data_IF_164206259059
#
_entry.id   IF_164206259059
#
_cell.length_a   1.000
_cell.length_b   1.000
_cell.length_c   1.000
_cell.angle_alpha   90.00
_cell.angle_beta   90.00
_cell.angle_gamma   90.00
#
_symmetry.space_group_name_H-M   'P 1'
#
loop_
_entity.id
_entity.type
_entity.pdbx_description
1 polymer ?
#
# COMPACT_ATOMS: atom_id res chain seq x y z
N UNK A 1 15.82 -2.77 90.56
CA UNK A 1 14.65 -3.02 90.70
C UNK A 1 14.04 -2.07 89.42
N UNK A 2 13.99 -2.90 88.37
CA UNK A 2 13.34 -2.51 86.96
C UNK A 2 12.13 -3.44 86.80
N UNK A 3 11.23 -2.59 86.12
CA UNK A 3 9.99 -3.16 85.13
C UNK A 3 9.42 -2.42 84.37
N UNK A 4 9.73 -3.34 82.77
CA UNK A 4 8.23 -2.83 82.28
C UNK A 4 8.02 -1.06 81.93
N UNK A 5 8.32 -1.61 80.30
CA UNK A 5 7.63 -0.17 79.34
C UNK A 5 7.91 -0.77 77.97
N UNK A 6 7.58 -2.00 77.68
CA UNK A 6 7.85 -2.16 76.15
C UNK A 6 6.46 -3.17 75.43
N UNK A 7 5.49 -2.82 75.83
CA UNK A 7 4.14 -3.47 75.02
C UNK A 7 3.02 -2.25 73.80
N UNK A 8 3.77 -1.41 73.77
CA UNK A 8 2.87 -0.45 72.68
C UNK A 8 3.07 0.01 71.34
N UNK A 9 4.19 -0.76 70.76
CA UNK A 9 4.55 -0.14 69.39
C UNK A 9 4.45 -1.21 68.01
N UNK A 10 4.16 -2.63 68.70
CA UNK A 10 3.86 -3.59 67.63
C UNK A 10 2.70 -3.47 67.34
N UNK A 11 1.02 -3.29 67.12
CA UNK A 11 0.18 -3.20 67.48
C UNK A 11 -0.24 -2.34 66.13
N UNK A 12 0.21 -1.09 65.91
CA UNK A 12 -0.11 0.04 65.22
C UNK A 12 0.97 0.22 63.91
N UNK A 13 2.03 -0.97 63.15
CA UNK A 13 2.77 -1.20 62.61
C UNK A 13 1.78 -2.67 61.54
N UNK A 14 0.79 -3.14 61.65
CA UNK A 14 0.08 -4.16 61.27
C UNK A 14 -0.95 -3.69 60.56
N UNK A 15 -1.32 -2.80 61.21
CA UNK A 15 -2.81 -1.99 60.87
C UNK A 15 -2.12 -0.98 59.49
N UNK A 16 -1.38 -0.66 59.63
CA UNK A 16 -0.60 0.16 58.37
C UNK A 16 -0.23 -0.75 57.18
N UNK A 17 0.27 -1.98 57.32
CA UNK A 17 0.51 -2.92 56.17
C UNK A 17 -0.54 -3.51 55.39
N UNK A 18 -1.52 -3.80 56.27
CA UNK A 18 -2.32 -4.59 55.61
C UNK A 18 -3.46 -2.99 54.60
N UNK A 19 -3.88 -1.67 54.82
CA UNK A 19 -4.12 -0.91 54.31
C UNK A 19 -3.18 -1.06 53.04
N UNK A 20 -2.41 -0.88 52.98
CA UNK A 20 -1.07 -0.76 51.88
C UNK A 20 -1.35 -2.02 50.70
N UNK A 21 -1.83 -3.53 51.23
CA UNK A 21 -1.69 -4.14 51.00
C UNK A 21 -3.51 -4.15 49.67
N UNK A 22 -4.23 -3.78 50.41
CA UNK A 22 -5.34 -3.57 49.50
C UNK A 22 -5.64 -3.23 48.77
N UNK A 23 -4.75 -1.59 48.45
CA UNK A 23 -4.52 -0.78 47.48
C UNK A 23 -4.15 -1.32 45.77
N UNK A 24 -3.55 -2.32 45.92
CA UNK A 24 -2.37 -2.77 44.57
C UNK A 24 -3.56 -4.27 44.28
N UNK A 25 -4.45 -3.96 44.06
CA UNK A 25 -5.78 -4.92 43.70
C UNK A 25 -6.62 -4.56 42.81
N UNK A 26 -5.99 -3.12 42.02
CA UNK A 26 -7.02 -2.06 41.04
C UNK A 26 -6.47 -2.18 40.31
N UNK A 27 -6.92 -2.94 38.77
CA UNK A 27 -6.76 -2.54 37.50
C UNK A 27 -5.87 -3.89 37.19
N UNK A 28 -6.56 -4.73 36.94
CA UNK A 28 -6.33 -5.36 35.55
C UNK A 28 -7.29 -4.76 34.70
N UNK A 29 -6.83 -4.20 33.78
CA UNK A 29 -7.85 -3.96 32.46
C UNK A 29 -7.86 -5.14 31.77
N UNK A 30 -8.88 -6.10 31.76
CA UNK A 30 -9.16 -7.03 31.30
C UNK A 30 -9.46 -6.28 29.69
N UNK A 31 -8.00 -6.75 28.86
CA UNK A 31 -8.18 -6.05 27.30
C UNK A 31 -8.99 -7.27 26.90
N UNK A 32 -10.11 -6.92 26.68
CA UNK A 32 -11.21 -7.21 25.76
C UNK A 32 -10.67 -7.77 24.34
N UNK A 33 -10.67 -9.09 24.02
CA UNK A 33 -9.76 -9.80 22.65
C UNK A 33 -10.57 -8.94 22.03
N UNK A 34 -9.10 -8.23 21.01
CA UNK A 34 -9.41 -7.52 19.80
C UNK A 34 -10.27 -8.77 18.88
N UNK A 35 -11.33 -8.72 18.97
CA UNK A 35 -11.91 -9.98 17.83
C UNK A 35 -11.86 -9.35 16.49
N UNK A 36 -10.84 -9.79 15.84
CA UNK A 36 -10.16 -9.43 14.42
C UNK A 36 -11.76 -9.68 13.49
N UNK A 37 -12.46 -9.32 13.64
CA UNK A 37 -13.59 -9.56 12.87
C UNK A 37 -13.05 -9.69 11.05
N UNK A 38 -12.46 -10.40 10.73
CA UNK A 38 -12.42 -11.21 9.57
C UNK A 38 -13.47 -10.36 8.52
N UNK A 39 -13.22 -8.93 7.75
CA UNK A 39 -14.06 -8.90 7.06
C UNK A 39 -14.14 -9.86 5.96
N UNK A 40 -15.45 -10.51 5.05
CA UNK A 40 -15.22 -11.11 4.20
C UNK A 40 -14.46 -11.22 3.35
N UNK A 41 -13.70 -11.75 1.95
CA UNK A 41 -12.82 -11.28 1.40
C UNK A 41 -13.85 -10.51 0.50
N UNK A 42 -13.58 -9.33 -0.12
CA UNK A 42 -14.50 -8.86 -1.08
C UNK A 42 -14.56 -9.35 -2.22
N UNK A 43 -15.72 -9.78 -3.24
CA UNK A 43 -15.36 -10.37 -4.43
C UNK A 43 -15.38 -9.02 -5.45
N UNK A 44 -14.18 -9.35 -6.08
CA UNK A 44 -14.14 -8.34 -7.25
C UNK A 44 -14.16 -8.36 -9.02
N UNK A 45 -14.93 -9.91 -9.19
CA UNK A 45 -15.19 -10.40 -10.70
C UNK A 45 -16.32 -9.37 -11.01
N UNK A 46 -15.62 -9.52 -12.24
CA UNK A 46 -16.16 -8.67 -13.62
C UNK A 46 -15.54 -7.83 -14.34
N UNK A 47 -15.98 -7.30 -15.58
CA UNK A 47 -14.90 -6.12 -16.08
C UNK A 47 -15.43 -4.76 -15.54
N UNK A 48 -13.92 -4.59 -15.54
CA UNK A 48 -13.57 -2.96 -14.96
C UNK A 48 -12.93 -1.72 -15.80
N UNK A 49 -13.74 -0.67 -16.30
CA UNK A 49 -12.78 0.32 -17.16
C UNK A 49 -12.25 1.44 -16.36
N UNK A 50 -10.87 2.03 -17.05
CA UNK A 50 -10.78 2.73 -15.93
C UNK A 50 -11.61 4.02 -16.38
N UNK A 51 -11.69 4.78 -14.84
CA UNK A 51 -12.10 6.40 -15.36
C UNK A 51 -10.79 6.62 -15.14
N UNK A 52 -10.34 7.80 -16.34
CA UNK A 52 -9.69 8.43 -16.31
C UNK A 52 -9.18 9.91 -15.59
N UNK A 53 -10.45 10.31 -15.48
CA UNK A 53 -11.04 11.48 -14.76
C UNK A 53 -10.55 11.48 -13.22
N UNK A 54 -10.72 9.99 -12.86
CA UNK A 54 -10.13 10.26 -10.89
C UNK A 54 -9.04 9.50 -11.00
N UNK A 55 -8.40 8.88 -11.86
CA UNK A 55 -6.99 8.19 -11.88
C UNK A 55 -5.92 9.47 -11.97
N UNK A 56 -4.95 8.85 -11.41
CA UNK A 56 -3.71 9.73 -11.37
C UNK A 56 -2.86 9.49 -12.84
N UNK A 57 -2.56 10.72 -13.10
CA UNK A 57 -1.52 11.11 -14.44
C UNK A 57 -0.17 10.67 -13.61
N UNK A 58 0.87 9.85 -14.40
CA UNK A 58 1.92 9.49 -14.10
C UNK A 58 3.00 10.54 -13.93
N UNK A 59 2.46 11.32 -15.17
CA UNK A 59 3.13 13.10 -15.21
C UNK A 59 3.03 13.81 -13.81
N UNK A 60 1.68 14.01 -13.83
CA UNK A 60 1.86 14.96 -11.96
C UNK A 60 2.51 14.02 -10.98
N UNK A 61 2.27 12.60 -10.63
CA UNK A 61 3.27 11.86 -9.93
C UNK A 61 5.05 12.45 -9.73
N UNK A 62 5.07 11.93 -10.90
CA UNK A 62 6.41 12.33 -11.09
C UNK A 62 7.31 13.65 -10.91
N UNK A 63 6.31 14.75 -11.50
CA UNK A 63 6.81 16.18 -11.26
C UNK A 63 6.77 16.89 -9.82
N UNK A 64 6.08 15.94 -8.96
CA UNK A 64 5.67 15.74 -7.61
C UNK A 64 6.72 15.56 -6.84
N UNK A 65 7.64 14.22 -7.05
CA UNK A 65 8.50 13.48 -7.07
C UNK A 65 9.79 14.42 -7.26
N UNK A 66 9.86 15.09 -8.29
CA UNK A 66 11.19 15.89 -8.96
C UNK A 66 11.12 17.22 -7.86
N UNK A 67 10.20 17.81 -8.16
CA UNK A 67 9.80 18.96 -7.20
C UNK A 67 10.43 18.80 -5.53
N UNK A 68 10.09 17.81 -5.15
CA UNK A 68 10.23 17.28 -3.78
C UNK A 68 12.12 17.28 -3.73
N UNK A 69 12.86 16.08 -4.23
CA UNK A 69 14.31 15.96 -4.91
C UNK A 69 14.66 17.44 -4.88
N UNK A 70 14.06 18.13 -5.95
CA UNK A 70 14.97 19.63 -6.07
C UNK A 70 14.80 20.86 -4.48
N UNK A 71 13.96 20.02 -3.93
CA UNK A 71 13.73 21.13 -2.73
C UNK A 71 14.88 20.83 -1.56
N UNK A 72 14.72 19.39 -1.54
CA UNK A 72 16.01 18.92 -0.70
C UNK A 72 17.37 18.87 -1.07
N UNK A 73 17.71 19.19 -2.41
CA UNK A 73 19.09 19.64 -2.93
C UNK A 73 19.52 20.98 -2.64
N UNK A 74 18.60 21.86 -2.70
CA UNK A 74 18.06 23.17 -2.50
C UNK A 74 18.37 23.66 -0.58
N UNK A 75 17.89 22.69 0.14
CA UNK A 75 17.93 22.75 1.51
C UNK A 75 19.66 22.15 1.83
N UNK A 76 19.76 21.38 1.36
CA UNK A 76 21.56 20.66 1.28
C UNK A 76 22.51 22.09 1.07
N UNK A 77 22.20 22.38 -0.07
CA UNK A 77 23.23 23.39 -0.42
C UNK A 77 22.83 25.02 -0.07
N UNK A 78 22.10 25.10 0.82
CA UNK A 78 21.58 26.49 1.43
C UNK A 78 22.33 26.18 3.10
N UNK A 79 22.57 24.95 3.75
CA UNK A 79 22.94 24.47 5.36
C UNK A 79 24.56 24.55 4.60
N UNK A 80 25.08 24.13 3.71
CA UNK A 80 26.28 24.01 3.06
C UNK A 80 27.16 25.59 3.33
N UNK A 81 26.14 26.22 2.54
CA UNK A 81 26.61 27.13 2.48
C UNK A 81 26.63 28.65 3.66
N UNK A 82 25.82 27.91 4.62
CA UNK A 82 25.45 28.79 5.93
C UNK A 82 26.42 27.69 7.49
N UNK A 83 27.13 27.21 6.89
CA UNK A 83 28.19 26.45 7.34
C UNK A 83 27.55 25.43 8.25
N UNK A 84 26.03 24.99 8.40
CA UNK A 84 25.54 24.38 9.46
C UNK A 84 25.35 22.91 8.83
N UNK A 85 25.27 22.00 9.83
CA UNK A 85 25.09 20.50 10.21
C UNK A 85 23.21 20.14 9.25
N UNK A 86 23.23 19.54 8.26
CA UNK A 86 22.27 19.13 8.19
C UNK A 86 21.65 17.63 7.83
N UNK A 87 20.33 17.40 8.50
CA UNK A 87 20.54 15.82 8.05
C UNK A 87 19.58 15.46 7.11
N UNK A 88 19.89 14.90 5.77
CA UNK A 88 19.07 14.89 4.61
C UNK A 88 18.02 13.91 5.22
N UNK A 89 17.05 14.17 4.30
CA UNK A 89 16.13 13.47 3.82
C UNK A 89 16.10 12.77 3.18
N UNK A 90 15.86 10.71 3.19
CA UNK A 90 16.19 10.39 2.26
C UNK A 90 14.82 10.64 1.20
N UNK A 91 14.84 11.50 -0.27
CA UNK A 91 13.95 11.45 -0.75
C UNK A 91 14.63 10.68 -2.69
N UNK A 92 15.25 9.51 -2.39
CA UNK A 92 15.95 9.11 -3.48
C UNK A 92 16.59 9.82 -4.51
N UNK A 93 17.21 9.27 -5.77
CA UNK A 93 17.82 9.92 -6.62
C UNK A 93 16.60 10.08 -7.70
N UNK A 94 17.55 10.61 -8.87
CA UNK A 94 16.80 10.88 -9.97
C UNK A 94 16.52 9.96 -10.80
N UNK A 95 17.85 8.97 -11.12
CA UNK A 95 17.95 7.97 -12.21
C UNK A 95 16.83 6.74 -11.86
N UNK A 96 17.47 7.15 -10.78
CA UNK A 96 16.09 5.55 -10.33
C UNK A 96 14.63 6.24 -10.31
N UNK A 97 14.23 7.19 -10.39
CA UNK A 97 12.73 7.80 -10.52
C UNK A 97 12.08 7.81 -11.65
N UNK A 98 13.14 7.87 -12.35
CA UNK A 98 12.97 7.59 -14.15
C UNK A 98 12.96 6.28 -14.39
N UNK A 99 13.74 5.41 -13.80
CA UNK A 99 13.40 4.28 -13.74
C UNK A 99 11.96 3.45 -13.55
N UNK A 100 11.81 3.68 -12.63
CA UNK A 100 10.56 3.69 -12.34
C UNK A 100 9.27 4.18 -12.27
N UNK A 101 9.35 5.67 -13.03
CA UNK A 101 8.31 5.63 -13.62
C UNK A 101 8.13 5.55 -15.53
N UNK A 102 8.84 4.94 -16.40
CA UNK A 102 9.05 4.31 -17.30
C UNK A 102 8.54 2.66 -16.62
N UNK A 103 8.87 2.08 -16.19
CA UNK A 103 7.74 0.95 -15.29
C UNK A 103 6.67 1.11 -15.21
N UNK A 104 6.18 2.64 -14.13
CA UNK A 104 4.80 2.55 -13.99
C UNK A 104 4.03 2.58 -15.77
N UNK A 105 4.52 3.39 -16.69
CA UNK A 105 3.61 3.04 -17.77
C UNK A 105 3.80 2.00 -18.05
N UNK A 106 4.03 1.03 -18.11
CA UNK A 106 3.96 -0.37 -18.46
C UNK A 106 2.96 -1.15 -17.78
N UNK A 107 3.23 -0.69 -16.30
CA UNK A 107 2.48 -1.93 -15.28
C UNK A 107 1.02 -1.11 -15.11
N UNK A 108 0.67 -0.31 -15.21
CA UNK A 108 -0.56 0.48 -15.11
C UNK A 108 -1.13 1.10 -16.84
N UNK A 109 -0.73 0.13 -17.70
CA UNK A 109 -1.23 0.71 -19.02
C UNK A 109 -2.28 0.14 -19.16
N UNK A 110 -3.14 -1.05 -18.62
CA UNK A 110 -4.04 -1.17 -19.13
C UNK A 110 -5.41 -0.66 -18.83
N UNK A 111 -6.14 -0.51 -19.59
CA UNK A 111 -7.69 0.77 -19.52
C UNK A 111 -8.57 -0.88 -19.26
N UNK A 112 -8.39 -1.70 -19.17
CA UNK A 112 -9.50 -2.46 -18.98
C UNK A 112 -8.87 -3.29 -17.79
N UNK A 113 -9.60 -4.59 -16.91
CA UNK A 113 -9.41 -5.37 -16.45
C UNK A 113 -10.48 -6.40 -16.31
N UNK A 114 -10.42 -7.49 -16.61
CA UNK A 114 -11.19 -8.49 -16.53
C UNK A 114 -11.12 -9.49 -15.21
N UNK A 115 -11.92 -9.50 -14.36
CA UNK A 115 -11.36 -10.20 -12.87
C UNK A 115 -12.51 -11.76 -12.94
N UNK A 116 -11.39 -12.42 -12.52
CA UNK A 116 -12.40 -13.79 -12.05
C UNK A 116 -12.22 -14.11 -11.05
N UNK A 117 -13.31 -14.51 -9.94
CA UNK A 117 -12.85 -14.92 -8.67
C UNK A 117 -14.13 -16.00 -7.96
N UNK A 118 -13.01 -16.95 -7.44
CA UNK A 118 -14.15 -18.24 -6.49
C UNK A 118 -13.49 -18.23 -5.04
N UNK A 119 -13.74 -19.29 -4.58
CA UNK A 119 -13.92 -19.58 -3.50
C UNK A 119 -11.92 -20.30 -3.50
N UNK A 120 -11.36 -20.30 -4.55
CA UNK A 120 -10.08 -21.31 -4.24
C UNK A 120 -8.88 -20.20 -5.06
N UNK A 121 -9.71 -18.95 -5.87
CA UNK A 121 -8.41 -18.38 -6.92
C UNK A 121 -8.99 -17.28 -7.11
N UNK A 122 -8.07 -16.40 -7.38
CA UNK A 122 -8.79 -14.61 -7.86
C UNK A 122 -7.75 -14.59 -8.92
N UNK A 123 -8.20 -14.60 -10.29
CA UNK A 123 -7.46 -14.28 -11.51
C UNK A 123 -7.58 -12.82 -11.89
N UNK A 124 -6.54 -11.98 -12.10
CA UNK A 124 -7.32 -10.29 -12.89
C UNK A 124 -6.37 -10.19 -14.29
N UNK A 125 -7.34 -10.37 -15.09
CA UNK A 125 -6.67 -10.52 -16.53
C UNK A 125 -6.16 -8.65 -16.87
N UNK A 126 -5.53 -8.36 -17.48
CA UNK A 126 -4.67 -6.84 -17.97
C UNK A 126 -4.92 -6.69 -19.53
N UNK A 127 -5.57 -5.84 -19.91
CA UNK A 127 -4.79 -6.13 -21.38
C UNK A 127 -3.48 -5.61 -21.64
N UNK A 128 -2.83 -6.00 -22.37
CA UNK A 128 -1.55 -5.83 -22.80
C UNK A 128 -0.56 -6.09 -21.36
N UNK A 129 -1.01 -6.68 -20.61
CA UNK A 129 -0.10 -6.76 -19.42
C UNK A 129 -0.30 -8.30 -19.06
N UNK A 130 0.95 -9.10 -18.09
CA UNK A 130 0.84 -10.53 -17.43
C UNK A 130 -0.40 -10.41 -16.34
N UNK A 131 -1.34 -11.47 -16.46
CA UNK A 131 -2.46 -11.33 -15.26
C UNK A 131 -1.83 -11.44 -14.11
N UNK A 132 -2.69 -11.41 -12.63
CA UNK A 132 -2.39 -11.93 -11.63
C UNK A 132 -3.40 -12.64 -11.03
N UNK A 133 -2.04 -13.67 -10.53
CA UNK A 133 -3.18 -14.76 -10.09
C UNK A 133 -3.14 -15.57 -8.69
N UNK A 134 -3.90 -15.04 -7.92
CA UNK A 134 -3.96 -15.47 -6.12
C UNK A 134 -4.57 -16.92 -6.20
N UNK A 135 -4.08 -17.80 -5.46
CA UNK A 135 -4.80 -18.84 -4.92
C UNK A 135 -5.25 -18.88 -3.73
N UNK A 136 -6.59 -18.87 -3.16
CA UNK A 136 -6.56 -18.58 -1.80
C UNK A 136 -6.48 -19.74 -0.73
N UNK A 137 -6.38 -20.68 -1.46
CA UNK A 137 -5.82 -22.00 -0.32
C UNK A 137 -4.65 -22.21 -0.16
N UNK A 138 -3.84 -22.03 0.78
CA UNK A 138 -2.59 -22.40 1.02
C UNK A 138 -1.91 -21.05 1.91
N UNK A 139 -0.73 -21.26 2.63
CA UNK A 139 0.06 -20.02 3.25
C UNK A 139 0.58 -19.48 1.99
N UNK A 140 0.59 -17.91 2.11
CA UNK A 140 1.35 -17.08 1.13
C UNK A 140 2.33 -17.69 0.89
N UNK A 141 2.99 -18.37 0.59
CA UNK A 141 4.30 -18.56 0.23
C UNK A 141 4.47 -18.17 -1.09
N UNK A 142 6.01 -17.23 -1.20
CA UNK A 142 6.20 -16.89 -2.75
C UNK A 142 6.28 -17.77 -3.91
N UNK A 143 5.37 -17.75 -4.85
CA UNK A 143 5.70 -18.50 -6.02
C UNK A 143 7.02 -17.66 -7.09
N UNK A 144 7.73 -18.70 -7.42
CA UNK A 144 9.06 -18.37 -8.08
C UNK A 144 9.02 -18.82 -9.50
N UNK A 145 8.84 -17.50 -10.74
CA UNK A 145 8.32 -17.70 -11.65
C UNK A 145 9.52 -17.11 -12.36
N UNK A 146 9.77 -17.42 -13.79
CA UNK A 146 10.69 -16.57 -14.44
C UNK A 146 10.99 -14.77 -14.41
N UNK A 147 9.82 -14.57 -14.29
CA UNK A 147 9.69 -12.98 -13.88
C UNK A 147 10.05 -12.54 -12.58
N UNK A 148 10.29 -13.17 -11.32
CA UNK A 148 10.84 -13.19 -10.20
C UNK A 148 9.83 -13.44 -8.92
N UNK A 149 9.67 -13.08 -7.51
CA UNK A 149 9.26 -13.70 -6.85
C UNK A 149 7.70 -13.16 -6.44
N UNK A 150 6.57 -14.08 -6.95
CA UNK A 150 4.97 -13.44 -6.16
C UNK A 150 4.69 -13.91 -5.20
N UNK A 151 3.75 -13.00 -4.75
CA UNK A 151 3.15 -13.36 -3.63
C UNK A 151 1.66 -12.43 -3.80
N UNK A 152 0.68 -13.17 -3.23
CA UNK A 152 -0.61 -12.43 -3.07
C UNK A 152 -1.33 -12.99 -1.38
N UNK A 153 -2.34 -11.75 -0.77
CA UNK A 153 -2.75 -12.26 0.43
C UNK A 153 -3.93 -10.94 0.45
N UNK A 154 -4.97 -11.57 0.81
CA UNK A 154 -6.07 -10.75 1.47
C UNK A 154 -5.56 -10.24 2.81
N UNK A 155 -5.37 -9.31 3.31
CA UNK A 155 -5.33 -8.74 4.89
C UNK A 155 -6.65 -7.96 5.13
N UNK A 156 -8.00 -7.96 4.92
CA UNK A 156 -9.05 -7.95 5.60
C UNK A 156 -9.78 -6.48 5.10
N UNK A 157 -8.98 -6.45 4.21
CA UNK A 157 -9.33 -4.69 3.65
C UNK A 157 -9.00 -4.52 2.15
N UNK A 158 -8.11 -4.78 1.38
CA UNK A 158 -7.78 -5.20 0.37
C UNK A 158 -7.31 -6.62 0.06
N UNK A 159 -7.02 -6.38 -1.56
CA UNK A 159 -6.18 -7.35 -2.34
C UNK A 159 -4.75 -7.17 -2.42
N UNK A 160 -3.58 -7.58 -1.88
CA UNK A 160 -2.59 -7.32 -2.45
C UNK A 160 -1.81 -8.76 -3.64
N UNK A 161 -0.95 -7.94 -4.20
CA UNK A 161 -0.55 -8.90 -5.22
C UNK A 161 1.11 -8.10 -5.08
N UNK A 162 2.55 -8.48 -4.85
CA UNK A 162 3.33 -8.37 -4.53
C UNK A 162 4.42 -9.16 -5.93
N UNK A 163 4.89 -8.51 -6.68
CA UNK A 163 6.17 -9.17 -7.34
C UNK A 163 7.79 -8.44 -7.27
N UNK A 164 8.48 -9.01 -7.00
CA UNK A 164 9.56 -9.07 -6.55
C UNK A 164 10.64 -9.37 -7.61
N UNK A 165 11.10 -8.59 -8.38
CA UNK A 165 11.97 -8.84 -9.68
C UNK A 165 13.62 -9.24 -9.35
N UNK A 166 14.17 -9.78 -9.77
CA UNK A 166 15.61 -10.52 -9.78
C UNK A 166 16.56 -9.39 -9.44
N UNK A 167 16.39 -8.25 -9.75
CA UNK A 167 17.40 -7.14 -9.96
C UNK A 167 16.96 -6.16 -9.18
N UNK A 168 15.91 -6.23 -8.05
CA UNK A 168 15.37 -5.54 -6.72
C UNK A 168 14.09 -4.77 -6.85
N UNK A 169 13.40 -4.82 -8.09
CA UNK A 169 12.13 -4.07 -8.56
C UNK A 169 11.43 -4.66 -7.62
N UNK A 170 10.32 -4.02 -6.79
CA UNK A 170 9.38 -4.52 -6.13
C UNK A 170 8.01 -3.63 -6.84
N UNK A 171 7.27 -4.65 -7.22
CA UNK A 171 5.54 -4.24 -7.89
C UNK A 171 4.62 -4.39 -6.95
N UNK A 172 3.62 -3.79 -6.27
CA UNK A 172 2.80 -3.80 -5.17
C UNK A 172 1.90 -3.56 -5.43
N UNK A 173 0.89 -3.89 -6.32
CA UNK A 173 -0.36 -3.83 -6.51
C UNK A 173 -1.63 -4.04 -5.28
N UNK A 174 -2.58 -2.91 -5.03
CA UNK A 174 -3.37 -3.28 -4.05
C UNK A 174 -4.66 -2.97 -4.63
N UNK A 175 -5.88 -3.87 -4.25
CA UNK A 175 -7.05 -3.80 -5.04
C UNK A 175 -7.60 -3.31 -3.55
N UNK A 176 -8.92 -2.43 -3.40
CA UNK A 176 -10.00 -2.15 -3.29
C UNK A 176 -11.30 -2.19 -3.91
N UNK A 177 -12.60 -2.21 -3.79
CA UNK A 177 -13.88 -1.95 -4.32
C UNK A 177 -14.50 -1.29 -3.22
N UNK A 178 -15.20 -0.16 -4.04
CA UNK A 178 -15.84 0.83 -3.29
C UNK A 178 -17.22 -0.02 -2.54
N UNK A 179 -17.66 1.03 -1.34
CA UNK A 179 -19.30 0.54 -0.96
C UNK A 179 -20.39 0.67 -1.89
N UNK A 180 -20.84 -0.44 -2.69
CA UNK A 180 -21.80 -0.37 -3.41
C UNK A 180 -21.09 -1.38 -4.52
N UNK A 181 -19.74 -1.88 -5.04
CA UNK A 181 -19.27 -2.45 -5.83
C UNK A 181 -19.90 -1.44 -7.31
N UNK A 182 -19.34 -0.45 -7.07
CA UNK A 182 -19.55 0.20 -8.33
C UNK A 182 -18.34 0.72 -8.86
N UNK A 183 -17.05 0.92 -7.99
CA UNK A 183 -15.68 1.67 -8.51
C UNK A 183 -14.71 0.45 -7.57
N UNK A 184 -13.70 0.41 -8.50
CA UNK A 184 -12.31 -0.51 -7.54
C UNK A 184 -11.40 0.56 -8.06
N UNK A 185 -10.81 1.07 -6.96
CA UNK A 185 -9.38 1.48 -7.02
C UNK A 185 -8.31 0.25 -7.06
N UNK A 186 -7.05 0.71 -7.81
CA UNK A 186 -5.79 -0.17 -7.92
C UNK A 186 -4.86 0.89 -7.48
N UNK A 187 -4.36 0.62 -6.19
CA UNK A 187 -2.82 1.28 -5.96
C UNK A 187 -1.84 0.40 -6.57
N UNK A 188 -0.93 1.39 -6.96
CA UNK A 188 0.12 0.51 -7.62
C UNK A 188 1.69 1.05 -6.86
N UNK A 189 1.95 0.76 -5.87
CA UNK A 189 3.44 1.20 -5.97
C UNK A 189 4.45 0.12 -6.00
N UNK A 190 6.05 0.85 -6.54
CA UNK A 190 6.87 0.39 -7.49
C UNK A 190 7.96 1.39 -6.91
N UNK A 191 9.00 0.08 -6.36
CA UNK A 191 10.63 0.95 -5.43
C UNK A 191 11.80 -0.06 -6.15
N UNK A 192 12.35 0.23 -5.55
CA UNK A 192 13.98 -0.47 -5.88
C UNK A 192 14.43 -1.13 -4.31
N UNK A 193 14.90 -2.24 -4.05
CA UNK A 193 15.40 -2.21 -2.97
C UNK A 193 16.61 -1.65 -2.45
N UNK A 194 16.46 -1.35 -0.86
CA UNK A 194 17.48 -0.90 -0.60
C UNK A 194 17.74 0.55 -0.48
N UNK A 195 16.78 1.18 -1.72
CA UNK A 195 16.30 2.37 -2.05
C UNK A 195 15.39 3.27 -0.72
N UNK A 196 15.22 4.53 -0.85
CA UNK A 196 13.97 5.12 -0.54
C UNK A 196 13.03 5.25 -1.09
N UNK A 197 13.87 5.97 -2.77
CA UNK A 197 12.50 5.89 -4.16
C UNK A 197 11.43 5.24 -4.01
N UNK A 198 10.25 5.78 -4.33
CA UNK A 198 9.15 5.42 -4.28
C UNK A 198 8.36 5.81 -5.29
N UNK A 199 7.79 5.04 -6.44
CA UNK A 199 6.45 6.14 -7.11
C UNK A 199 5.19 5.23 -7.03
N UNK A 200 4.34 5.55 -6.64
CA UNK A 200 2.69 5.03 -6.48
C UNK A 200 1.79 6.01 -7.60
N UNK A 201 1.11 5.19 -8.22
CA UNK A 201 -0.30 5.70 -8.99
C UNK A 201 -1.09 4.67 -8.51
N UNK A 202 -2.35 5.27 -8.85
CA UNK A 202 -3.81 5.15 -8.19
C UNK A 202 -4.85 5.29 -9.49
N UNK A 203 -5.20 3.99 -9.80
CA UNK A 203 -6.12 3.86 -10.95
C UNK A 203 -7.57 3.62 -10.49
N UNK A 204 -8.36 4.25 -10.79
CA UNK A 204 -10.00 4.22 -10.29
C UNK A 204 -10.59 2.91 -11.43
N UNK A 205 -11.22 2.28 -11.27
CA UNK A 205 -11.90 1.68 -12.35
C UNK A 205 -13.72 1.53 -12.33
N UNK A 206 -14.36 1.82 -13.04
CA UNK A 206 -16.02 1.88 -13.46
C UNK A 206 -16.27 -0.01 -13.83
N UNK A 207 -17.27 -0.25 -13.59
CA UNK A 207 -17.92 -1.43 -13.84
C UNK A 207 -18.63 -1.21 -15.17
N UNK A 208 -17.76 -1.79 -15.87
CA UNK A 208 -17.72 -1.71 -17.69
C UNK A 208 -19.27 -2.59 -18.28
N UNK A 209 -20.47 -1.84 -18.13
CA UNK A 209 -21.12 -2.77 -19.68
C UNK A 209 -20.47 -3.30 -20.89
N UNK A 210 -20.41 -4.30 -21.39
CA UNK A 210 -19.74 -4.78 -22.26
C UNK A 210 -20.20 -3.90 -23.70
N UNK A 211 -20.84 -3.27 -23.67
CA UNK A 211 -21.71 -1.95 -24.77
C UNK A 211 -20.97 -1.06 -24.80
N UNK A 212 -19.95 -0.64 -23.68
CA UNK A 212 -19.73 1.29 -23.48
C UNK A 212 -18.43 1.09 -23.97
N UNK A 213 -18.03 0.73 -25.01
CA UNK A 213 -16.68 1.06 -25.50
C UNK A 213 -16.73 2.43 -26.52
N UNK A 214 -16.30 3.81 -25.41
CA UNK A 214 -16.41 5.23 -26.33
C UNK A 214 -14.63 5.66 -26.59
N UNK A 215 -13.83 4.97 -26.19
CA UNK A 215 -12.25 5.33 -26.38
C UNK A 215 -11.61 5.07 -25.49
N UNK A 216 -10.37 4.16 -26.24
CA UNK A 216 -8.99 3.78 -25.31
C UNK A 216 -8.44 4.93 -25.42
N UNK A 217 -7.91 5.72 -23.72
CA UNK A 217 -6.24 6.42 -23.63
C UNK A 217 -4.92 4.97 -23.64
N UNK A 218 -3.95 6.03 -23.82
CA UNK A 218 -2.98 5.17 -23.30
C UNK A 218 -2.10 6.79 -22.99
N UNK A 219 -1.26 6.42 -21.75
CA UNK A 219 -0.36 7.61 -20.91
C UNK A 219 0.97 7.16 -21.24
N UNK A 220 1.98 8.28 -21.46
CA UNK A 220 3.17 8.03 -21.42
C UNK A 220 3.72 9.45 -21.38
N UNK A 221 5.42 8.92 -20.82
CA UNK A 221 6.10 10.16 -19.65
C UNK A 221 6.32 11.02 -21.03
N UNK A 222 6.49 11.20 -22.42
CA UNK A 222 6.94 11.71 -23.50
C UNK A 222 5.26 12.73 -23.86
N UNK A 223 4.29 12.20 -23.58
CA UNK A 223 3.09 12.83 -24.21
C UNK A 223 2.05 13.14 -23.91
N UNK A 224 2.04 12.20 -22.21
CA UNK A 224 1.06 12.19 -21.36
C UNK A 224 -0.01 11.61 -21.98
N UNK A 225 -1.38 12.11 -21.51
CA UNK A 225 -2.65 11.28 -22.31
C UNK A 225 -2.76 11.61 -23.24
N UNK A 226 -3.40 10.36 -24.11
CA UNK A 226 -3.83 10.45 -25.28
C UNK A 226 -4.91 9.41 -25.42
N UNK A 227 -5.74 10.09 -25.77
CA UNK A 227 -7.14 8.96 -25.95
C UNK A 227 -7.63 9.11 -28.02
N UNK A 228 -8.03 7.95 -28.10
CA UNK A 228 -8.40 8.21 -29.35
C UNK A 228 -9.56 6.82 -29.25
N UNK A 229 -10.67 7.60 -30.63
CA UNK A 229 -11.95 6.60 -30.50
C UNK A 229 -11.75 5.13 -31.32
N UNK A 230 -12.33 4.21 -30.80
CA UNK A 230 -12.20 2.98 -31.65
C UNK A 230 -12.38 2.87 -33.65
N UNK A 231 -13.06 3.78 -33.28
CA UNK A 231 -13.38 3.88 -34.75
C UNK A 231 -12.03 4.59 -36.17
N UNK A 232 -11.24 4.95 -35.31
CA UNK A 232 -10.30 5.52 -35.88
C UNK A 232 -9.02 4.53 -36.44
N UNK A 233 -9.17 3.09 -36.09
CA UNK A 233 -8.35 1.55 -36.47
C UNK A 233 -9.19 1.07 -37.46
N UNK A 234 -10.01 1.50 -37.82
CA UNK A 234 -10.71 0.73 -39.61
C UNK A 234 -10.56 1.32 -40.52
N UNK A 235 -9.35 2.23 -41.29
CA UNK A 235 -9.00 2.31 -42.26
C UNK A 235 -7.81 2.29 -42.59
#
# INVERSE_FOLDING_TARGET
MAGSALSGLTACGHLLLSVYLVTLLGCVSESAPVTSSSRPMSDLSGQWEVDYAKSDSIQTQINARFREVQREMRRRQDAIERGVSYQAQPVGDVDTLIALAKMAELVTESSILDIEQDTRWLRIERENSFALSCQLKGEAEPVLSLLGAEQCWWDGQQWHFLVELPDGLMIEHRFVISEGNEALAQRTVMGMAGTATRLEVVRIFSRSDATSRGYRCTETLSRGRVCTTEAAERG
#
